data_IF_699713713049
#
_entry.id   IF_699713713049
#
_cell.length_a   1.000
_cell.length_b   1.000
_cell.length_c   1.000
_cell.angle_alpha   90.00
_cell.angle_beta   90.00
_cell.angle_gamma   90.00
#
_symmetry.space_group_name_H-M   'P 1'
#
loop_
_entity.id
_entity.type
_entity.pdbx_description
1 polymer ?
#
# COMPACT_ATOMS: atom_id res chain seq x y z
N UNK A 1 5.53 -60.53 15.40
CA UNK A 1 6.01 -59.55 15.18
C UNK A 1 6.52 -58.80 16.52
N UNK A 2 7.96 -58.27 16.67
CA UNK A 2 8.73 -58.12 17.59
C UNK A 2 8.23 -57.21 18.38
N UNK A 3 8.17 -56.89 19.78
CA UNK A 3 7.42 -55.66 20.51
C UNK A 3 7.53 -54.28 20.18
N UNK A 4 9.04 -54.19 19.30
CA UNK A 4 9.23 -52.80 18.54
C UNK A 4 8.92 -52.76 17.77
N UNK A 5 8.96 -53.70 16.81
CA UNK A 5 8.28 -53.14 15.81
C UNK A 5 7.30 -52.65 15.47
N UNK A 6 6.09 -53.39 15.89
CA UNK A 6 4.72 -53.01 16.30
C UNK A 6 4.66 -51.57 16.97
N UNK A 7 5.62 -50.73 17.72
CA UNK A 7 5.45 -49.34 17.84
C UNK A 7 5.89 -48.99 17.15
N UNK A 8 7.13 -48.85 16.66
CA UNK A 8 7.52 -48.58 15.31
C UNK A 8 6.62 -48.48 14.14
N UNK A 9 6.03 -49.19 14.05
CA UNK A 9 4.74 -48.91 12.96
C UNK A 9 3.75 -48.51 13.39
N UNK A 10 3.25 -48.30 15.11
CA UNK A 10 1.99 -47.61 15.17
C UNK A 10 2.98 -46.08 15.15
N UNK A 11 3.76 -45.79 15.52
CA UNK A 11 4.49 -44.45 15.15
C UNK A 11 4.65 -43.29 13.48
N UNK A 12 4.58 -44.54 12.70
CA UNK A 12 4.23 -44.44 11.20
C UNK A 12 3.61 -43.95 10.81
N UNK A 13 1.91 -44.88 11.42
CA UNK A 13 1.25 -44.90 10.91
C UNK A 13 0.32 -43.29 11.65
N UNK A 14 0.83 -43.06 12.72
CA UNK A 14 0.30 -42.01 13.84
C UNK A 14 1.02 -40.47 13.04
N UNK A 15 2.16 -40.45 12.70
CA UNK A 15 2.94 -39.45 11.54
C UNK A 15 2.25 -38.92 10.58
N UNK A 16 1.60 -40.34 9.36
CA UNK A 16 1.10 -40.44 8.66
C UNK A 16 0.03 -39.27 8.28
N UNK A 17 -1.01 -39.97 9.21
CA UNK A 17 -2.50 -39.42 9.68
C UNK A 17 -2.26 -37.57 10.17
N UNK A 18 -1.43 -37.67 11.06
CA UNK A 18 -0.62 -36.13 11.60
C UNK A 18 -0.85 -35.54 10.54
N UNK A 19 0.15 -35.76 9.35
CA UNK A 19 0.76 -34.55 8.21
C UNK A 19 -0.54 -34.54 7.34
N UNK A 20 -1.33 -35.70 7.03
CA UNK A 20 -2.67 -35.89 5.92
C UNK A 20 -3.48 -34.72 7.17
N UNK A 21 -3.79 -34.31 7.85
CA UNK A 21 -4.55 -33.47 8.44
C UNK A 21 -4.61 -32.30 8.46
N UNK A 22 -2.79 -32.37 9.27
CA UNK A 22 -2.17 -30.87 8.82
C UNK A 22 -2.33 -30.58 7.31
N UNK A 23 -1.78 -30.89 6.59
CA UNK A 23 -2.15 -30.79 5.28
C UNK A 23 -3.74 -30.49 4.83
N UNK A 24 -4.62 -31.45 4.41
CA UNK A 24 -5.69 -30.84 4.69
C UNK A 24 -6.37 -30.05 5.30
N UNK A 25 -6.87 -29.58 6.84
CA UNK A 25 -6.52 -28.67 7.55
C UNK A 25 -6.22 -27.75 6.94
N UNK A 26 -4.95 -27.17 6.56
CA UNK A 26 -4.10 -26.25 5.77
C UNK A 26 -4.64 -25.62 4.61
N UNK A 27 -5.28 -26.69 3.66
CA UNK A 27 -5.59 -26.18 2.18
C UNK A 27 -7.25 -25.89 2.84
N UNK A 28 -8.06 -26.07 3.47
CA UNK A 28 -9.35 -25.44 3.81
C UNK A 28 -9.33 -24.24 4.71
N UNK A 29 -8.47 -24.19 5.52
CA UNK A 29 -8.20 -22.57 6.06
C UNK A 29 -7.43 -21.74 5.48
N UNK A 30 -6.33 -21.60 4.37
CA UNK A 30 -5.97 -20.97 3.77
C UNK A 30 -6.29 -19.85 3.31
N UNK A 31 -6.37 -18.31 3.73
CA UNK A 31 -6.95 -17.04 3.58
C UNK A 31 -6.52 -17.31 1.68
N UNK A 32 -7.69 -16.66 1.04
CA UNK A 32 -7.78 -16.26 0.05
C UNK A 32 -5.96 -15.02 -0.70
N UNK A 33 -6.08 -15.76 -1.77
CA UNK A 33 -4.77 -14.99 -2.11
C UNK A 33 -5.23 -13.62 -2.47
N UNK A 34 -4.39 -12.76 -2.10
CA UNK A 34 -4.96 -11.72 -2.32
C UNK A 34 -4.41 -11.29 -3.84
N UNK A 35 -5.51 -10.91 -4.99
CA UNK A 35 -5.17 -10.67 -5.93
C UNK A 35 -4.20 -9.31 -6.27
N UNK A 36 -3.24 -9.58 -6.71
CA UNK A 36 -1.79 -8.53 -6.51
C UNK A 36 -0.71 -9.46 -5.95
N UNK A 37 -0.90 -10.54 -4.62
CA UNK A 37 0.25 -10.40 -3.97
C UNK A 37 1.76 -11.47 -4.96
N UNK A 38 1.18 -11.33 -6.03
CA UNK A 38 2.12 -12.23 -7.07
C UNK A 38 3.11 -10.70 -8.08
N UNK A 39 2.46 -9.66 -7.57
CA UNK A 39 3.14 -8.10 -8.29
C UNK A 39 4.20 -7.61 -7.20
N UNK A 40 4.87 -8.20 -6.60
CA UNK A 40 5.64 -8.04 -5.27
C UNK A 40 7.01 -7.99 -6.78
N UNK A 41 7.67 -6.77 -6.72
CA UNK A 41 8.81 -5.88 -7.41
C UNK A 41 8.89 -5.32 -8.78
N UNK A 42 7.12 -5.85 -9.28
CA UNK A 42 6.72 -4.97 -10.44
C UNK A 42 6.63 -3.33 -9.64
N UNK A 43 6.37 -2.72 -11.04
CA UNK A 43 5.97 -1.32 -10.87
C UNK A 43 4.62 -1.55 -10.73
N UNK A 44 4.38 -0.10 -10.27
CA UNK A 44 2.88 0.04 -9.23
C UNK A 44 1.98 0.64 -10.89
N UNK A 45 2.86 1.70 -11.01
CA UNK A 45 2.22 2.10 -12.46
C UNK A 45 3.21 2.59 -14.00
N UNK A 46 3.51 0.90 -14.60
CA UNK A 46 4.17 1.57 -15.39
C UNK A 46 4.47 2.41 -16.40
N UNK A 47 3.27 3.28 -16.51
CA UNK A 47 3.09 4.21 -17.89
C UNK A 47 3.79 5.34 -17.18
N UNK A 48 3.59 5.48 -16.14
CA UNK A 48 4.22 6.86 -15.11
C UNK A 48 5.89 6.82 -14.79
N UNK A 49 6.18 6.71 -16.11
CA UNK A 49 7.48 6.60 -16.21
C UNK A 49 8.42 8.22 -16.00
N UNK A 50 7.56 9.61 -15.83
CA UNK A 50 7.69 10.85 -16.22
C UNK A 50 7.26 11.70 -15.30
N UNK A 51 7.42 11.97 -14.06
CA UNK A 51 7.18 12.76 -13.07
C UNK A 51 6.36 14.70 -13.31
N UNK A 52 6.93 14.69 -15.13
CA UNK A 52 6.03 16.22 -15.83
C UNK A 52 5.27 15.70 -16.18
N UNK A 53 4.55 14.44 -15.95
CA UNK A 53 3.42 14.29 -16.86
C UNK A 53 2.42 14.19 -15.42
N UNK A 54 2.51 14.43 -13.70
CA UNK A 54 2.14 14.59 -13.25
C UNK A 54 1.53 15.59 -13.19
N UNK A 55 -0.58 15.28 -13.18
CA UNK A 55 -1.12 16.77 -13.44
C UNK A 55 -1.71 16.93 -11.86
N UNK A 56 -1.56 16.74 -10.88
CA UNK A 56 -1.42 16.51 -9.57
C UNK A 56 -0.82 16.28 -8.63
N UNK A 57 -0.76 16.91 -7.24
CA UNK A 57 0.46 16.79 -6.26
C UNK A 57 -0.62 17.06 -5.13
N UNK A 58 -0.15 15.48 -3.90
CA UNK A 58 -0.39 15.66 -2.49
C UNK A 58 0.02 15.31 -1.75
N UNK A 59 0.80 16.69 -0.98
CA UNK A 59 1.14 16.43 0.62
C UNK A 59 0.08 15.99 1.84
N UNK A 60 0.66 14.67 2.31
CA UNK A 60 0.36 14.17 3.62
C UNK A 60 1.07 14.77 4.39
N UNK A 61 0.65 15.04 5.50
CA UNK A 61 1.72 15.34 6.80
C UNK A 61 0.47 14.54 8.10
N UNK A 62 1.31 13.63 8.38
CA UNK A 62 1.24 12.81 9.61
C UNK A 62 1.49 13.52 11.13
N UNK A 63 0.50 13.76 12.06
CA UNK A 63 0.27 14.18 13.66
C UNK A 63 0.97 13.13 14.40
N UNK A 64 1.57 12.81 14.95
CA UNK A 64 1.50 11.26 15.42
C UNK A 64 1.03 11.81 17.14
N UNK A 65 1.27 13.01 17.38
CA UNK A 65 0.24 13.03 19.10
C UNK A 65 -1.50 13.38 18.76
N UNK A 66 -1.67 13.74 17.79
CA UNK A 66 -3.43 13.77 17.38
C UNK A 66 -3.75 12.21 16.64
N UNK A 67 -2.40 11.51 16.24
CA UNK A 67 -3.34 10.57 15.28
C UNK A 67 -3.98 11.07 13.91
N UNK A 68 -3.44 12.63 13.48
CA UNK A 68 -4.33 13.14 12.42
C UNK A 68 -3.73 13.14 11.07
N UNK A 69 -4.08 13.45 10.21
CA UNK A 69 -3.49 13.53 8.94
C UNK A 69 -4.01 15.16 8.28
N UNK A 70 -3.18 15.92 8.06
CA UNK A 70 -3.07 16.76 7.42
C UNK A 70 -2.84 16.93 6.05
N UNK A 71 -3.43 17.29 4.97
CA UNK A 71 -3.14 16.96 3.62
C UNK A 71 -3.99 18.38 2.91
N UNK A 72 -2.59 18.56 1.96
CA UNK A 72 -3.03 19.58 0.47
C UNK A 72 -3.27 18.99 -0.72
N UNK A 73 -3.88 19.51 -1.77
CA UNK A 73 -3.78 18.89 -3.20
C UNK A 73 -3.27 19.91 -4.39
N UNK A 74 -1.97 20.33 -5.10
CA UNK A 74 -2.12 20.86 -5.83
C UNK A 74 -2.16 20.57 -7.03
N UNK A 75 -2.87 21.26 -8.31
CA UNK A 75 -3.55 20.36 -9.00
C UNK A 75 -3.40 21.33 -10.47
N UNK A 76 -2.76 20.83 -11.60
CA UNK A 76 -2.53 21.47 -12.71
C UNK A 76 -3.87 22.06 -13.47
N UNK A 77 -3.92 23.20 -13.45
CA UNK A 77 -5.16 23.47 -14.66
C UNK A 77 -4.76 24.94 -15.10
N UNK A 78 -4.46 24.67 -15.99
CA UNK A 78 -3.78 26.71 -16.34
C UNK A 78 -2.72 27.20 -15.78
N UNK A 79 -1.77 26.15 -15.05
CA UNK A 79 -0.93 26.42 -13.86
C UNK A 79 -1.08 25.80 -12.94
N UNK A 80 0.07 25.78 -12.01
CA UNK A 80 -0.59 25.22 -10.84
C UNK A 80 -1.19 25.80 -9.57
N UNK A 81 -2.46 25.16 -8.96
CA UNK A 81 -3.49 25.79 -8.19
C UNK A 81 -3.58 25.07 -6.80
N UNK A 82 -4.07 25.16 -6.06
CA UNK A 82 -4.58 24.69 -4.97
C UNK A 82 -6.16 24.92 -4.38
N UNK A 83 -7.09 23.65 -5.20
CA UNK A 83 -8.60 23.79 -5.52
C UNK A 83 -9.09 23.81 -3.95
N UNK A 84 -8.88 23.28 -2.95
CA UNK A 84 -9.72 23.31 -1.36
C UNK A 84 -9.42 25.28 -1.03
N UNK A 85 -8.73 25.81 -1.74
CA UNK A 85 -8.55 27.49 -1.68
C UNK A 85 -8.86 28.53 -2.83
N UNK A 86 -10.42 28.28 -3.30
CA UNK A 86 -10.41 28.94 -4.28
C UNK A 86 -9.80 28.58 -5.42
N UNK A 87 -8.82 27.54 -5.87
CA UNK A 87 -8.67 27.53 -6.93
C UNK A 87 -6.96 28.88 -6.68
N UNK A 88 -6.73 28.68 -5.71
CA UNK A 88 -5.62 29.84 -5.22
C UNK A 88 -4.51 29.91 -6.03
N UNK A 89 -3.16 29.98 -7.17
CA UNK A 89 -2.53 30.06 -7.58
C UNK A 89 -1.28 29.28 -6.48
N UNK A 90 -1.01 28.44 -6.60
CA UNK A 90 0.27 28.04 -6.23
C UNK A 90 1.93 28.54 -6.61
N UNK A 91 1.69 28.80 -7.57
CA UNK A 91 2.71 30.19 -7.97
C UNK A 91 2.33 31.59 -7.37
N UNK A 92 3.19 31.39 -5.95
CA UNK A 92 2.58 33.07 -5.19
C UNK A 92 3.01 34.13 -5.93
N UNK A 93 4.11 33.70 -6.53
CA UNK A 93 4.98 34.80 -7.28
C UNK A 93 4.24 36.30 -7.90
N UNK A 94 3.20 36.09 -8.39
CA UNK A 94 2.52 37.20 -8.84
C UNK A 94 1.89 37.80 -7.97
N UNK A 95 1.02 36.94 -7.13
CA UNK A 95 0.21 37.55 -5.56
C UNK A 95 1.06 38.34 -4.59
N UNK A 96 2.46 37.67 -4.74
CA UNK A 96 3.74 38.39 -3.67
C UNK A 96 4.03 39.70 -3.98
N UNK A 97 3.90 39.74 -5.43
CA UNK A 97 4.52 40.73 -6.44
C UNK A 97 3.26 41.82 -5.58
N UNK A 98 2.30 41.64 -6.20
CA UNK A 98 0.79 42.49 -5.89
C UNK A 98 0.81 43.14 -4.22
N UNK A 99 0.78 41.89 -3.78
CA UNK A 99 0.53 42.19 -2.08
C UNK A 99 1.60 43.20 -1.67
N UNK A 100 3.31 43.10 -2.17
CA UNK A 100 4.17 43.73 -1.86
C UNK A 100 3.87 45.31 -2.57
N UNK A 101 3.26 45.84 -3.32
CA UNK A 101 3.21 46.53 -4.32
C UNK A 101 2.04 47.74 -3.92
N UNK A 102 1.25 46.97 -2.94
CA UNK A 102 -0.31 47.14 -2.12
C UNK A 102 0.13 48.32 -1.23
N UNK A 103 1.25 49.50 -1.11
CA UNK A 103 1.57 50.30 -0.04
C UNK A 103 1.72 51.12 -0.19
#
# INVERSE_FOLDING_TARGET
>A
MNKSMTRTLAFVIVAVVSTALAVTSNQFTKPAKLDGGDDFGKEFNPDFSDAGKATAMRVVSFDADTAASKMFTVQYDDGWKIPSYHNYPADGKDQLAKAAASV
#
